data_IF_002406007251
#
_entry.id   IF_002406007251
#
_cell.length_a   1.000
_cell.length_b   1.000
_cell.length_c   1.000
_cell.angle_alpha   90.00
_cell.angle_beta   90.00
_cell.angle_gamma   90.00
#
_symmetry.space_group_name_H-M   'P 1'
#
loop_
_entity.id
_entity.type
_entity.pdbx_description
1 polymer ?
#
# COMPACT_ATOMS: atom_id res chain seq x y z
N UNK A 1 0.20 -17.72 -29.15
CA UNK A 1 -0.21 -19.20 -28.24
C UNK A 1 -0.99 -20.13 -28.87
N UNK A 2 -1.04 -21.63 -28.90
CA UNK A 2 -1.95 -21.79 -29.31
C UNK A 2 -3.57 -21.56 -28.33
N UNK A 3 -4.59 -21.46 -29.36
CA UNK A 3 -5.56 -21.30 -28.45
C UNK A 3 -6.47 -22.19 -27.40
N UNK A 4 -6.71 -21.94 -26.45
CA UNK A 4 -7.38 -22.80 -25.97
C UNK A 4 -8.07 -24.13 -26.34
N UNK A 5 -9.20 -24.16 -26.99
CA UNK A 5 -9.52 -24.74 -27.75
C UNK A 5 -8.22 -25.95 -29.13
N UNK A 6 -7.05 -25.19 -29.52
CA UNK A 6 -6.37 -26.53 -30.07
C UNK A 6 -5.97 -27.26 -29.65
N UNK A 7 -5.33 -26.39 -28.26
CA UNK A 7 -5.15 -27.46 -27.33
C UNK A 7 -5.91 -28.17 -27.10
N UNK A 8 -7.01 -28.50 -26.87
CA UNK A 8 -7.66 -29.40 -26.32
C UNK A 8 -7.98 -30.50 -27.80
N UNK A 9 -7.93 -29.82 -29.00
CA UNK A 9 -7.98 -31.09 -30.16
C UNK A 9 -6.73 -31.28 -30.34
N UNK A 10 -5.65 -31.02 -29.79
CA UNK A 10 -4.34 -31.37 -29.91
C UNK A 10 -4.03 -32.81 -28.90
N UNK A 11 -4.62 -32.63 -27.62
CA UNK A 11 -5.00 -33.51 -26.57
C UNK A 11 -5.80 -34.61 -27.03
N UNK A 12 -6.65 -34.54 -28.10
CA UNK A 12 -7.55 -35.61 -28.71
C UNK A 12 -8.38 -35.65 -28.41
N UNK A 13 -9.33 -34.06 -27.89
CA UNK A 13 -10.32 -34.13 -27.77
C UNK A 13 -11.73 -33.92 -28.76
N UNK A 14 -12.95 -34.21 -28.89
CA UNK A 14 -13.45 -33.96 -30.03
C UNK A 14 -13.67 -32.17 -29.97
N UNK A 15 -13.35 -32.08 -31.49
CA UNK A 15 -13.89 -30.58 -31.40
C UNK A 15 -14.73 -29.74 -31.43
N UNK A 16 -16.46 -30.43 -31.56
CA UNK A 16 -17.41 -29.66 -31.00
C UNK A 16 -17.93 -29.92 -29.39
N UNK A 17 -17.50 -30.74 -28.76
CA UNK A 17 -17.24 -31.10 -27.42
C UNK A 17 -16.26 -29.76 -26.50
N UNK A 18 -15.16 -29.81 -27.35
CA UNK A 18 -14.01 -28.71 -27.01
C UNK A 18 -14.11 -27.42 -26.83
N UNK A 19 -15.40 -27.20 -28.01
CA UNK A 19 -15.60 -25.43 -28.07
C UNK A 19 -16.63 -25.37 -27.25
N UNK A 20 -17.62 -26.35 -26.90
CA UNK A 20 -18.68 -26.32 -25.85
C UNK A 20 -17.94 -25.92 -24.84
N UNK A 21 -16.84 -26.90 -24.31
CA UNK A 21 -16.05 -26.73 -23.04
C UNK A 21 -15.93 -25.14 -22.87
N UNK A 22 -14.98 -24.78 -24.27
CA UNK A 22 -13.97 -23.57 -23.63
C UNK A 22 -15.49 -22.50 -24.24
N UNK A 23 -16.58 -22.41 -24.56
CA UNK A 23 -17.35 -21.79 -24.50
C UNK A 23 -17.93 -21.64 -22.91
N UNK A 24 -17.99 -22.28 -22.03
CA UNK A 24 -18.68 -22.36 -21.01
C UNK A 24 -17.78 -22.27 -20.05
N UNK A 25 -16.77 -22.41 -20.00
CA UNK A 25 -15.54 -21.91 -19.01
C UNK A 25 -14.42 -21.08 -18.79
N UNK A 26 -14.47 -20.42 -20.25
CA UNK A 26 -13.48 -19.59 -20.69
C UNK A 26 -12.17 -19.39 -20.31
N UNK A 27 -11.69 -20.67 -20.11
CA UNK A 27 -10.16 -20.90 -20.25
C UNK A 27 -10.03 -22.75 -20.00
N UNK A 28 -8.50 -22.39 -20.73
CA UNK A 28 -8.14 -24.39 -20.37
C UNK A 28 -8.66 -25.51 -19.47
N UNK A 29 -8.41 -24.98 -18.28
CA UNK A 29 -8.06 -25.82 -17.12
C UNK A 29 -9.81 -26.14 -17.23
N UNK A 30 -10.63 -25.16 -16.78
CA UNK A 30 -11.91 -25.24 -16.73
C UNK A 30 -12.73 -25.89 -17.36
N UNK A 31 -12.08 -25.41 -19.10
CA UNK A 31 -13.14 -26.83 -19.95
C UNK A 31 -12.14 -28.38 -20.04
N UNK A 32 -11.06 -28.82 -19.43
CA UNK A 32 -10.60 -29.83 -18.60
C UNK A 32 -11.90 -30.31 -17.81
N UNK A 33 -12.07 -29.78 -16.44
CA UNK A 33 -12.62 -30.36 -15.60
C UNK A 33 -13.98 -30.05 -16.47
N UNK A 34 -14.61 -29.67 -16.81
CA UNK A 34 -15.93 -29.57 -17.65
C UNK A 34 -16.34 -30.76 -18.65
N UNK A 35 -15.14 -30.97 -19.41
CA UNK A 35 -15.02 -32.12 -20.53
C UNK A 35 -15.01 -33.59 -19.51
N UNK A 36 -14.12 -33.26 -18.16
CA UNK A 36 -14.07 -34.60 -16.92
C UNK A 36 -15.74 -34.81 -16.75
N UNK A 37 -16.66 -34.00 -16.25
CA UNK A 37 -17.93 -33.84 -15.89
C UNK A 37 -18.66 -34.45 -16.86
N UNK A 38 -18.61 -33.84 -18.03
CA UNK A 38 -19.25 -34.37 -18.78
C UNK A 38 -19.46 -35.62 -19.61
N UNK A 39 -18.04 -36.94 -19.42
CA UNK A 39 -17.56 -37.58 -20.16
C UNK A 39 -18.54 -38.48 -20.27
N UNK A 40 -19.83 -39.12 -19.36
CA UNK A 40 -20.14 -39.65 -20.02
C UNK A 40 -21.96 -39.26 -20.93
N UNK A 41 -22.26 -37.66 -21.12
CA UNK A 41 -22.87 -37.50 -21.42
C UNK A 41 -22.94 -37.23 -22.91
N UNK A 42 -24.15 -37.62 -23.75
CA UNK A 42 -23.91 -37.47 -25.44
C UNK A 42 -23.76 -36.14 -25.70
N UNK A 43 -22.92 -35.72 -26.48
CA UNK A 43 -22.91 -34.67 -27.32
C UNK A 43 -24.61 -34.19 -27.63
N UNK A 44 -25.78 -35.10 -27.80
CA UNK A 44 -26.93 -34.07 -27.81
C UNK A 44 -27.43 -34.08 -26.35
N UNK A 45 -27.34 -34.55 -25.45
CA UNK A 45 -27.81 -34.58 -23.70
C UNK A 45 -27.16 -33.32 -23.68
N UNK A 46 -25.79 -32.68 -24.35
CA UNK A 46 -24.84 -31.74 -23.54
C UNK A 46 -25.43 -30.49 -24.03
N UNK A 47 -26.26 -30.61 -25.60
CA UNK A 47 -26.24 -29.67 -26.40
C UNK A 47 -28.21 -29.51 -25.66
N UNK A 48 -28.79 -30.52 -25.35
CA UNK A 48 -30.40 -30.28 -24.51
C UNK A 48 -30.08 -29.45 -23.53
N UNK A 49 -29.02 -29.88 -22.60
CA UNK A 49 -28.96 -29.70 -21.09
C UNK A 49 -28.45 -27.81 -21.27
N UNK A 50 -27.22 -27.76 -21.95
CA UNK A 50 -27.15 -26.26 -22.18
C UNK A 50 -27.89 -25.17 -22.63
N UNK A 51 -29.01 -25.78 -23.82
CA UNK A 51 -30.27 -25.19 -24.59
C UNK A 51 -31.03 -24.94 -23.30
N UNK A 52 -31.69 -25.72 -22.32
CA UNK A 52 -32.27 -25.85 -21.16
C UNK A 52 -31.96 -24.80 -20.29
N UNK A 53 -30.27 -24.76 -19.88
CA UNK A 53 -30.31 -23.48 -19.75
C UNK A 53 -29.99 -22.45 -20.31
N UNK A 54 -30.02 -22.24 -21.64
CA UNK A 54 -29.95 -20.97 -22.14
C UNK A 54 -32.03 -20.37 -21.97
N UNK A 55 -32.55 -21.77 -21.90
CA UNK A 55 -33.92 -20.89 -22.08
C UNK A 55 -34.13 -20.48 -20.07
N UNK A 56 -33.55 -21.15 -19.52
CA UNK A 56 -33.58 -20.70 -17.74
C UNK A 56 -32.93 -19.34 -17.59
N UNK A 57 -31.68 -18.99 -18.39
CA UNK A 57 -31.42 -17.38 -18.47
C UNK A 57 -31.37 -16.53 -18.84
N UNK A 58 -32.56 -16.80 -20.06
CA UNK A 58 -33.57 -15.83 -20.78
C UNK A 58 -34.39 -15.52 -20.03
N UNK A 59 -35.13 -16.12 -18.97
CA UNK A 59 -36.07 -15.43 -18.04
C UNK A 59 -35.81 -15.03 -16.95
N UNK A 60 -36.63 -13.66 -16.71
CA UNK A 60 -35.93 -13.03 -15.18
C UNK A 60 -35.72 -14.08 -13.77
N UNK A 61 -35.16 -14.12 -13.38
CA UNK A 61 -35.01 -14.98 -12.01
C UNK A 61 -35.89 -14.26 -11.11
N UNK A 62 -37.16 -13.72 -11.62
CA UNK A 62 -38.90 -12.92 -10.35
C UNK A 62 -40.00 -13.64 -11.53
N UNK A 63 -39.71 -14.64 -13.25
CA UNK A 63 -40.89 -15.21 -13.41
C UNK A 63 -41.24 -16.58 -13.21
N UNK A 64 -42.00 -17.26 -12.86
CA UNK A 64 -42.71 -18.45 -12.17
C UNK A 64 -42.25 -19.27 -13.22
N UNK A 65 -42.61 -20.68 -13.24
CA UNK A 65 -42.47 -21.30 -14.10
C UNK A 65 -43.61 -21.34 -14.95
N UNK A 66 -43.60 -21.50 -15.87
CA UNK A 66 -44.65 -21.64 -17.16
C UNK A 66 -45.58 -22.79 -17.09
N UNK A 67 -46.53 -23.14 -16.32
CA UNK A 67 -47.87 -25.16 -16.54
C UNK A 67 -47.52 -25.13 -17.77
N UNK A 68 -46.81 -26.83 -17.57
CA UNK A 68 -46.69 -27.81 -18.79
C UNK A 68 -48.26 -28.21 -18.71
N UNK A 69 -48.58 -28.74 -20.36
CA UNK A 69 -50.14 -28.61 -20.83
C UNK A 69 -50.82 -30.00 -19.77
N UNK A 70 -51.47 -30.31 -19.18
CA UNK A 70 -51.73 -31.42 -18.78
C UNK A 70 -52.30 -31.22 -16.83
N UNK A 71 -51.84 -30.42 -15.91
CA UNK A 71 -51.57 -30.46 -15.15
C UNK A 71 -53.40 -29.66 -14.35
N UNK A 72 -54.24 -30.42 -13.76
CA UNK A 72 -55.50 -29.34 -13.14
C UNK A 72 -55.84 -28.67 -12.11
N UNK A 73 -55.89 -26.96 -12.53
CA UNK A 73 -55.61 -26.09 -11.85
C UNK A 73 -56.94 -25.99 -10.42
N UNK A 74 -55.74 -26.77 -8.99
CA UNK A 74 -55.92 -26.51 -8.35
C UNK A 74 -55.26 -25.04 -7.73
N UNK A 75 -56.16 -24.37 -7.43
CA UNK A 75 -55.56 -22.82 -6.80
C UNK A 75 -55.48 -23.09 -5.38
N UNK A 76 -53.96 -22.51 -5.14
CA UNK A 76 -53.46 -22.26 -3.82
C UNK A 76 -53.31 -21.04 -3.30
N UNK A 77 -53.75 -20.79 -2.16
CA UNK A 77 -53.46 -18.64 -1.59
C UNK A 77 -52.76 -19.47 -0.64
N UNK A 78 -51.40 -18.41 -0.40
CA UNK A 78 -50.68 -18.08 0.81
C UNK A 78 -51.41 -17.25 2.05
N UNK A 79 -51.71 -18.00 2.97
CA UNK A 79 -52.81 -16.95 3.65
C UNK A 79 -52.03 -15.58 4.81
N UNK A 80 -50.28 -16.11 3.91
CA UNK A 80 -49.63 -14.74 4.79
C UNK A 80 -49.81 -13.59 4.02
N UNK A 81 -49.16 -13.84 2.74
CA UNK A 81 -49.48 -12.64 1.83
C UNK A 81 -50.45 -12.64 0.96
N UNK A 82 -51.87 -13.26 1.11
CA UNK A 82 -52.72 -13.34 0.38
C UNK A 82 -52.70 -13.50 -1.32
N UNK A 83 -51.30 -14.01 -1.69
CA UNK A 83 -51.42 -13.96 -3.39
C UNK A 83 -51.56 -15.61 -3.55
N UNK A 84 -52.94 -15.63 -4.55
CA UNK A 84 -53.17 -17.02 -5.50
C UNK A 84 -52.10 -17.35 -6.26
N UNK A 85 -51.87 -19.06 -6.14
CA UNK A 85 -51.17 -19.41 -7.04
C UNK A 85 -51.83 -20.44 -7.91
N UNK A 86 -51.37 -20.61 -9.37
CA UNK A 86 -52.23 -21.64 -10.31
C UNK A 86 -51.75 -22.96 -10.20
N UNK A 87 -50.77 -22.97 -9.87
CA UNK A 87 -49.96 -24.47 -9.27
C UNK A 87 -49.18 -24.82 -8.66
N UNK A 88 -48.69 -26.19 -7.74
CA UNK A 88 -48.01 -26.44 -6.83
C UNK A 88 -46.47 -25.72 -6.96
N UNK A 89 -46.30 -25.62 -7.88
CA UNK A 89 -44.69 -25.50 -8.39
C UNK A 89 -44.64 -24.12 -8.66
N UNK A 90 -45.65 -23.22 -8.58
CA UNK A 90 -45.68 -21.72 -7.99
C UNK A 90 -46.07 -21.31 -7.08
N UNK A 91 -46.46 -22.25 -6.09
CA UNK A 91 -46.27 -21.76 -4.57
C UNK A 91 -45.10 -22.33 -3.84
N UNK A 92 -45.05 -23.86 -4.27
CA UNK A 92 -43.04 -24.05 -3.70
C UNK A 92 -42.30 -22.99 -3.99
N UNK A 93 -42.34 -22.54 -4.90
CA UNK A 93 -41.15 -21.01 -6.16
C UNK A 93 -41.75 -19.75 -4.94
N UNK A 94 -42.48 -19.64 -4.83
CA UNK A 94 -42.99 -18.45 -3.75
C UNK A 94 -42.74 -18.71 -2.07
N UNK A 95 -43.19 -19.79 -2.34
CA UNK A 95 -42.66 -20.58 -0.40
C UNK A 95 -40.93 -20.23 -0.52
N UNK A 96 -40.03 -20.63 -1.68
CA UNK A 96 -38.77 -20.77 -1.52
C UNK A 96 -38.08 -19.32 -1.32
N UNK A 97 -38.91 -18.24 -2.21
CA UNK A 97 -38.05 -16.93 -2.26
C UNK A 97 -38.46 -16.04 -1.36
N UNK A 98 -40.08 -16.15 -0.54
CA UNK A 98 -40.39 -15.94 0.44
C UNK A 98 -40.73 -16.35 1.99
N UNK A 99 -40.10 -17.60 2.04
CA UNK A 99 -40.23 -18.28 3.44
C UNK A 99 -41.65 -18.39 3.84
N UNK A 100 -42.72 -18.06 3.21
CA UNK A 100 -44.27 -18.28 3.46
C UNK A 100 -44.87 -20.23 2.90
N UNK A 101 -45.14 -20.69 3.65
CA UNK A 101 -45.18 -22.01 4.37
C UNK A 101 -46.95 -22.51 4.32
N UNK A 102 -47.81 -21.04 4.69
CA UNK A 102 -49.46 -21.04 5.03
C UNK A 102 -49.89 -21.23 3.64
N UNK A 103 -50.48 -22.36 2.65
CA UNK A 103 -51.48 -22.47 1.73
C UNK A 103 -52.66 -23.35 1.74
N UNK A 104 -53.32 -22.66 1.33
CA UNK A 104 -54.80 -22.90 1.62
C UNK A 104 -55.33 -23.23 0.31
N UNK A 105 -56.00 -24.51 0.34
CA UNK A 105 -57.04 -24.40 -0.88
C UNK A 105 -57.84 -24.34 -1.51
N UNK A 106 -58.23 -23.29 -2.62
CA UNK A 106 -59.50 -22.60 -2.59
C UNK A 106 -60.08 -23.10 -4.05
N UNK A 107 -61.11 -23.13 -3.91
CA UNK A 107 -61.94 -23.52 -5.55
C UNK A 107 -62.16 -22.46 -6.25
N UNK A 108 -61.99 -21.37 -6.29
CA UNK A 108 -61.98 -20.13 -7.06
C UNK A 108 -61.18 -20.37 -8.13
N UNK A 109 -61.55 -21.17 -9.08
CA UNK A 109 -60.67 -20.84 -10.24
C UNK A 109 -59.90 -19.15 -11.31
N UNK A 110 -58.68 -18.94 -10.80
CA UNK A 110 -58.06 -17.90 -11.20
C UNK A 110 -58.37 -17.67 -12.77
N UNK A 111 -59.85 -16.82 -13.49
CA UNK A 111 -60.10 -16.08 -14.56
C UNK A 111 -58.97 -15.88 -15.54
N UNK A 112 -58.33 -16.46 -16.11
CA UNK A 112 -57.17 -16.20 -17.09
C UNK A 112 -57.35 -14.54 -17.55
N UNK A 113 -56.31 -13.79 -16.83
CA UNK A 113 -56.01 -12.12 -17.50
C UNK A 113 -56.63 -12.06 -18.70
N UNK A 114 -57.48 -11.29 -18.82
CA UNK A 114 -58.31 -10.81 -20.45
C UNK A 114 -56.81 -10.39 -21.26
N UNK A 115 -57.03 -10.61 -22.35
CA UNK A 115 -56.33 -10.43 -23.65
C UNK A 115 -55.54 -9.09 -23.46
N UNK A 116 -56.36 -7.96 -23.12
CA UNK A 116 -56.20 -6.61 -22.86
C UNK A 116 -55.44 -6.42 -21.89
N UNK A 117 -55.54 -7.28 -20.62
CA UNK A 117 -54.32 -6.49 -19.24
C UNK A 117 -53.29 -7.63 -19.28
N UNK A 118 -52.83 -8.47 -20.88
CA UNK A 118 -51.81 -8.73 -20.75
C UNK A 118 -50.73 -8.16 -21.46
N UNK A 119 -51.77 -7.56 -22.36
CA UNK A 119 -50.99 -6.67 -23.52
C UNK A 119 -50.89 -5.20 -23.09
N UNK A 120 -51.41 -4.58 -21.70
CA UNK A 120 -51.03 -3.53 -20.82
C UNK A 120 -49.68 -3.83 -20.35
N UNK A 121 -50.01 -5.16 -19.44
CA UNK A 121 -48.71 -5.38 -18.58
C UNK A 121 -47.59 -5.60 -19.70
N UNK A 122 -47.63 -6.23 -20.70
CA UNK A 122 -46.35 -6.53 -21.30
C UNK A 122 -46.13 -4.92 -21.93
N UNK A 123 -46.51 -3.78 -22.76
CA UNK A 123 -46.43 -2.60 -22.92
C UNK A 123 -45.57 -2.22 -21.62
N UNK A 124 -46.15 -2.33 -20.05
CA UNK A 124 -45.08 -1.26 -18.57
C UNK A 124 -44.10 -2.09 -19.00
N UNK A 125 -43.97 -3.43 -19.05
CA UNK A 125 -42.61 -4.26 -18.90
C UNK A 125 -41.97 -3.86 -19.46
N UNK A 126 -42.21 -3.66 -21.00
CA UNK A 126 -41.14 -3.04 -22.42
C UNK A 126 -40.59 -1.74 -21.92
N UNK A 127 -41.87 -0.72 -21.19
CA UNK A 127 -41.54 0.37 -21.28
C UNK A 127 -40.35 0.22 -19.96
N UNK A 128 -40.47 -0.43 -18.70
CA UNK A 128 -39.35 -0.46 -17.60
C UNK A 128 -38.14 -1.28 -18.24
N UNK A 129 -38.75 -2.02 -18.93
CA UNK A 129 -36.71 -2.41 -19.38
C UNK A 129 -36.32 -1.55 -20.74
N UNK A 130 -36.84 -0.79 -21.21
CA UNK A 130 -35.85 0.55 -21.80
C UNK A 130 -35.77 1.75 -21.05
N UNK A 131 -36.44 1.85 -20.00
CA UNK A 131 -36.16 2.78 -18.63
C UNK A 131 -34.49 2.15 -18.28
N UNK A 132 -34.51 0.91 -17.90
CA UNK A 132 -33.66 0.13 -17.17
C UNK A 132 -32.44 -0.07 -17.91
N UNK A 133 -32.53 -0.16 -19.53
CA UNK A 133 -31.43 0.12 -20.59
C UNK A 133 -31.10 1.20 -21.06
N UNK A 134 -32.04 2.62 -20.67
CA UNK A 134 -31.52 4.02 -21.17
C UNK A 134 -30.34 3.95 -19.49
N UNK A 135 -31.18 4.26 -18.25
CA UNK A 135 -29.91 4.27 -17.40
C UNK A 135 -29.08 3.32 -17.25
N UNK A 136 -29.07 2.03 -17.37
CA UNK A 136 -27.52 1.55 -17.99
C UNK A 136 -26.79 2.15 -18.54
N UNK A 137 -27.18 2.37 -19.91
CA UNK A 137 -26.54 3.13 -20.91
C UNK A 137 -25.98 4.25 -20.60
N UNK A 138 -26.58 5.10 -19.80
CA UNK A 138 -25.98 6.42 -19.20
C UNK A 138 -25.00 6.11 -17.92
N UNK A 139 -25.21 5.14 -17.40
CA UNK A 139 -24.02 4.78 -16.43
C UNK A 139 -22.66 4.32 -16.96
N UNK A 140 -23.09 3.34 -18.16
CA UNK A 140 -21.66 2.94 -18.62
C UNK A 140 -20.98 3.95 -19.49
N UNK A 141 -21.70 4.80 -20.58
CA UNK A 141 -21.30 6.51 -20.39
C UNK A 141 -20.57 6.66 -19.57
N UNK A 142 -20.89 7.03 -18.32
CA UNK A 142 -20.09 7.99 -17.29
C UNK A 142 -19.11 7.07 -16.58
N UNK A 143 -18.78 5.56 -16.77
CA UNK A 143 -18.05 4.91 -16.57
C UNK A 143 -17.07 4.99 -17.35
N UNK A 144 -17.48 4.85 -18.41
CA UNK A 144 -16.28 5.17 -20.13
C UNK A 144 -15.44 6.47 -19.51
N UNK A 145 -16.27 7.62 -19.57
CA UNK A 145 -15.89 8.87 -19.83
C UNK A 145 -14.42 9.07 -18.35
N UNK A 146 -14.94 8.46 -17.06
CA UNK A 146 -14.22 8.46 -16.17
C UNK A 146 -13.25 7.19 -16.04
N UNK A 147 -13.11 6.10 -16.77
CA UNK A 147 -12.01 5.29 -17.19
C UNK A 147 -11.04 5.66 -17.86
N UNK A 148 -11.81 6.69 -19.18
CA UNK A 148 -10.55 7.25 -19.66
C UNK A 148 -10.08 8.53 -19.30
N UNK A 149 -9.90 9.12 -18.75
CA UNK A 149 -10.06 10.25 -17.85
C UNK A 149 -8.71 9.49 -16.55
N UNK A 150 -8.84 8.64 -15.73
CA UNK A 150 -8.22 7.79 -15.11
C UNK A 150 -6.78 7.35 -15.90
N UNK A 151 -6.87 6.98 -17.47
CA UNK A 151 -5.86 6.55 -18.15
C UNK A 151 -5.09 7.95 -18.57
N UNK A 152 -5.78 8.39 -18.59
CA UNK A 152 -5.16 9.82 -19.19
C UNK A 152 -4.29 10.58 -18.02
N UNK A 153 -5.07 10.45 -16.99
CA UNK A 153 -3.96 11.27 -16.01
C UNK A 153 -2.82 10.26 -15.87
N UNK A 154 -3.03 8.94 -15.35
CA UNK A 154 -1.98 8.12 -14.82
C UNK A 154 -1.28 7.47 -16.21
N UNK A 155 -1.27 8.27 -17.23
CA UNK A 155 -0.47 8.26 -18.60
C UNK A 155 0.44 9.73 -18.56
N UNK A 156 -0.29 11.12 -17.57
CA UNK A 156 0.48 12.47 -17.27
C UNK A 156 1.22 12.30 -16.21
N UNK A 157 0.78 11.33 -15.31
CA UNK A 157 1.87 11.43 -13.83
C UNK A 157 2.70 10.68 -14.10
N UNK A 158 2.86 9.83 -14.93
CA UNK A 158 4.04 8.54 -15.11
C UNK A 158 5.27 9.06 -15.98
N UNK A 159 4.54 10.34 -16.80
CA UNK A 159 5.44 11.40 -17.45
C UNK A 159 6.11 12.49 -16.78
N UNK A 160 5.23 12.66 -16.03
CA UNK A 160 5.40 14.20 -14.67
C UNK A 160 6.59 13.12 -13.84
N UNK A 161 6.50 12.02 -13.04
CA UNK A 161 7.35 11.63 -12.61
C UNK A 161 8.61 11.08 -13.02
N UNK A 162 9.10 10.69 -14.31
CA UNK A 162 10.21 10.64 -15.27
C UNK A 162 10.85 11.86 -15.10
N UNK A 163 10.20 13.02 -15.26
CA UNK A 163 10.54 14.16 -16.07
C UNK A 163 11.57 14.84 -14.30
N UNK A 164 10.47 14.60 -13.54
CA UNK A 164 11.03 15.02 -12.25
C UNK A 164 11.90 14.50 -11.83
N UNK A 165 12.29 12.65 -11.85
CA UNK A 165 13.39 12.34 -11.90
C UNK A 165 14.50 12.77 -12.18
N UNK A 166 14.36 13.09 -13.56
CA UNK A 166 15.29 13.58 -14.46
C UNK A 166 15.66 15.00 -14.13
N UNK A 167 15.21 16.08 -13.60
CA UNK A 167 15.36 17.47 -13.22
C UNK A 167 16.16 16.91 -11.73
N UNK A 168 15.58 16.19 -10.99
CA UNK A 168 16.16 15.66 -9.59
C UNK A 168 17.92 15.05 -9.57
N UNK A 169 17.83 14.55 -10.79
CA UNK A 169 19.18 13.75 -11.07
C UNK A 169 20.45 14.84 -11.58
N UNK A 170 19.88 16.12 -12.50
CA UNK A 170 20.42 16.90 -12.97
C UNK A 170 20.60 18.17 -11.78
N UNK A 171 19.98 18.81 -11.37
CA UNK A 171 20.33 18.90 -10.05
C UNK A 171 21.48 18.61 -8.85
N UNK A 172 21.02 16.92 -8.64
CA UNK A 172 21.82 16.45 -7.67
C UNK A 172 23.55 16.63 -8.51
N UNK A 173 23.68 16.27 -9.56
CA UNK A 173 24.99 16.21 -10.08
C UNK A 173 25.36 17.66 -10.53
N UNK A 174 24.59 18.99 -10.80
CA UNK A 174 25.22 19.86 -10.56
C UNK A 174 25.69 20.22 -8.77
N UNK A 175 24.96 19.73 -8.08
CA UNK A 175 25.31 19.96 -6.80
C UNK A 175 26.44 19.22 -6.42
N UNK A 176 26.81 18.35 -6.87
CA UNK A 176 27.92 17.25 -6.52
C UNK A 176 29.09 18.29 -7.20
N UNK A 177 28.84 18.49 -8.60
CA UNK A 177 29.90 19.11 -9.40
C UNK A 177 30.37 20.98 -8.70
N UNK A 178 29.24 21.26 -8.15
CA UNK A 178 29.58 22.35 -7.39
C UNK A 178 30.54 21.90 -6.21
N UNK A 179 30.17 21.28 -5.03
CA UNK A 179 30.49 20.84 -4.04
C UNK A 179 32.33 20.43 -4.29
N UNK A 180 32.31 19.34 -5.33
CA UNK A 180 33.81 18.66 -5.81
C UNK A 180 34.73 20.23 -6.47
N UNK A 181 34.26 21.12 -7.15
CA UNK A 181 34.41 22.31 -7.25
C UNK A 181 35.09 23.25 -6.08
N UNK A 182 34.29 23.72 -4.93
CA UNK A 182 34.34 23.77 -3.81
C UNK A 182 35.61 23.00 -2.76
N UNK A 183 35.42 22.09 -2.46
CA UNK A 183 36.70 20.81 -2.27
C UNK A 183 37.94 20.83 -2.79
N UNK A 184 37.66 21.07 -4.20
CA UNK A 184 39.11 21.67 -5.04
C UNK A 184 39.86 22.57 -4.48
N UNK A 185 38.67 23.91 -4.37
CA UNK A 185 39.57 25.48 -4.12
C UNK A 185 39.98 25.42 -3.09
N UNK A 186 38.88 24.88 -1.92
CA UNK A 186 39.72 24.87 0.01
C UNK A 186 41.22 23.63 -0.29
N UNK A 187 41.36 22.49 -0.66
CA UNK A 187 42.35 21.70 -0.60
C UNK A 187 43.36 22.57 -1.19
N UNK A 188 43.14 22.90 -2.51
CA UNK A 188 44.35 24.23 -3.40
C UNK A 188 44.53 25.69 -2.40
N UNK A 189 44.03 25.69 -1.46
CA UNK A 189 43.86 26.58 -0.21
C UNK A 189 44.78 25.96 0.94
N UNK A 190 44.56 25.17 1.18
CA UNK A 190 44.89 24.57 2.40
C UNK A 190 46.49 24.42 1.95
N UNK A 191 46.85 23.38 0.67
CA UNK A 191 48.14 23.50 0.73
C UNK A 191 49.16 24.44 -0.12
N UNK A 192 48.31 25.36 -0.72
CA UNK A 192 49.38 27.20 -0.64
C UNK A 192 49.64 27.43 0.86
N UNK A 193 48.33 27.83 1.83
CA UNK A 193 48.80 27.95 3.28
C UNK A 193 49.86 27.26 4.25
N UNK A 194 49.67 25.29 3.49
CA UNK A 194 51.04 24.76 4.46
C UNK A 194 52.11 25.23 3.33
N UNK A 195 52.46 25.82 2.31
CA UNK A 195 53.69 26.24 1.46
C UNK A 195 54.19 27.57 2.18
N UNK A 196 53.06 28.70 2.26
CA UNK A 196 53.49 29.71 3.10
C UNK A 196 53.57 29.45 4.42
N UNK A 197 53.39 28.86 5.57
CA UNK A 197 53.44 28.35 6.36
C UNK A 197 55.05 27.99 6.13
N UNK A 198 55.70 27.21 5.80
CA UNK A 198 57.22 26.60 5.84
C UNK A 198 57.85 27.44 5.04
N UNK A 199 57.50 28.31 4.14
CA UNK A 199 58.40 29.46 3.19
C UNK A 199 58.99 30.28 4.38
N UNK A 200 57.48 30.76 5.20
CA UNK A 200 57.88 31.69 5.92
C UNK A 200 58.36 31.09 7.32
N UNK A 201 58.30 29.67 7.76
CA UNK A 201 59.33 29.55 8.47
C UNK A 201 60.84 29.29 8.07
N UNK A 202 60.98 29.30 7.05
CA UNK A 202 62.05 29.17 6.54
C UNK A 202 62.75 30.51 6.59
N UNK A 203 62.25 31.45 6.35
CA UNK A 203 62.58 32.69 6.39
C UNK A 203 63.13 33.52 7.85
N UNK A 204 62.09 32.97 8.49
CA UNK A 204 62.52 33.60 10.28
C UNK A 204 63.57 32.39 10.83
N UNK A 205 63.63 31.08 10.00
CA UNK A 205 64.99 30.41 11.01
C UNK A 205 66.23 31.32 10.13
N UNK A 206 66.24 31.32 8.51
CA UNK A 206 67.18 31.54 7.85
C UNK A 206 67.92 33.65 8.93
N UNK A 207 66.50 34.25 9.01
CA UNK A 207 66.89 35.66 9.82
C UNK A 207 67.13 35.42 11.01
N UNK A 208 66.90 34.22 12.07
CA UNK A 208 67.40 34.16 13.34
C UNK A 208 68.79 34.12 13.29
N UNK A 209 69.22 32.93 12.20
CA UNK A 209 70.53 32.72 12.31
C UNK A 209 71.47 33.61 11.29
N UNK A 210 70.99 34.54 10.48
CA UNK A 210 71.87 35.50 10.22
C UNK A 210 72.12 36.59 11.43
N UNK A 211 71.03 37.12 12.05
CA UNK A 211 71.17 37.91 13.14
C UNK A 211 71.73 37.27 14.48
N UNK A 212 71.86 35.79 14.56
CA UNK A 212 72.96 35.53 15.30
C UNK A 212 74.40 34.88 14.80
N UNK A 213 74.83 35.07 13.59
CA UNK A 213 75.73 35.83 12.82
C UNK A 213 76.46 37.10 12.86
N UNK A 214 75.62 37.93 13.09
CA UNK A 214 75.77 39.70 12.75
C UNK A 214 76.29 40.27 14.18
N UNK A 215 76.23 39.18 15.46
CA UNK A 215 77.02 39.77 16.88
C UNK A 215 75.65 40.42 17.11
N UNK A 216 74.70 40.94 16.29
CA UNK A 216 73.13 42.08 16.64
C UNK A 216 73.05 41.19 18.33
N UNK A 217 72.87 41.59 19.13
CA UNK A 217 72.12 40.94 20.48
C UNK A 217 70.74 40.74 20.23
N UNK A 218 70.27 39.73 20.60
CA UNK A 218 68.70 39.23 20.20
C UNK A 218 67.55 40.04 20.47
N UNK A 219 66.51 40.69 20.12
CA UNK A 219 65.60 41.16 20.45
C UNK A 219 65.03 40.74 21.50
N UNK A 220 64.60 41.22 22.92
CA UNK A 220 64.49 40.54 23.67
C UNK A 220 63.60 39.43 23.36
N UNK A 221 63.53 37.95 23.38
CA UNK A 221 62.66 36.82 23.68
C UNK A 221 61.55 37.50 23.78
N UNK A 222 60.33 38.02 22.85
CA UNK A 222 59.11 37.66 23.84
C UNK A 222 59.12 36.28 24.06
N UNK A 223 59.11 37.16 25.71
CA UNK A 223 58.77 35.86 27.44
C UNK A 223 58.26 34.77 26.94
N UNK A 224 58.79 33.94 26.47
CA UNK A 224 58.85 32.45 26.17
C UNK A 224 57.44 32.01 26.67
N UNK A 225 56.18 32.40 26.47
CA UNK A 225 54.98 31.73 26.67
C UNK A 225 55.30 30.18 26.73
N UNK A 226 55.62 29.55 28.22
CA UNK A 226 55.43 28.56 28.77
C UNK A 226 54.86 27.55 27.60
N UNK A 227 55.04 26.61 26.78
CA UNK A 227 54.60 25.63 26.97
C UNK A 227 53.03 25.46 27.38
N UNK A 228 52.08 25.85 26.76
CA UNK A 228 50.63 25.37 27.93
C UNK A 228 51.09 24.24 28.40
N UNK A 229 50.39 24.10 30.14
CA UNK A 229 51.20 22.82 30.35
C UNK A 229 50.40 21.97 29.83
N UNK A 230 50.74 20.70 29.46
CA UNK A 230 50.33 19.59 28.68
C UNK A 230 49.04 19.37 28.94
N UNK A 231 47.85 20.03 28.04
CA UNK A 231 46.67 20.60 28.34
C UNK A 231 45.98 19.72 29.72
N UNK A 232 46.21 20.01 30.81
CA UNK A 232 45.97 18.75 31.93
C UNK A 232 44.23 18.93 31.44
N UNK A 233 43.77 17.41 31.35
CA UNK A 233 42.67 17.23 30.70
C UNK A 233 41.89 17.73 31.40
N UNK A 234 41.45 18.60 30.05
CA UNK A 234 39.99 19.31 30.51
C UNK A 234 39.72 19.29 32.03
N UNK A 235 39.57 19.88 33.16
CA UNK A 235 39.36 19.44 34.16
C UNK A 235 37.67 19.42 34.27
N UNK A 236 37.35 17.86 34.12
CA UNK A 236 36.34 16.93 34.00
C UNK A 236 35.00 18.35 33.97
N UNK A 237 35.07 19.13 33.48
CA UNK A 237 34.06 20.00 33.99
C UNK A 237 33.02 20.05 34.24
N UNK A 238 32.39 19.64 35.71
CA UNK A 238 31.16 18.63 36.53
C UNK A 238 30.04 19.92 35.46
N UNK A 239 29.58 18.93 34.49
CA UNK A 239 28.89 18.93 32.96
C UNK A 239 27.13 18.72 33.96
N UNK A 240 26.52 20.08 34.52
CA UNK A 240 25.65 20.04 34.96
C UNK A 240 24.12 19.38 34.54
N UNK A 241 24.39 19.86 33.06
CA UNK A 241 23.15 18.93 32.22
C UNK A 241 23.82 18.20 31.04
N UNK A 242 23.19 17.34 30.61
CA UNK A 242 23.54 16.38 29.78
C UNK A 242 22.61 16.78 28.49
N UNK A 243 22.95 16.73 27.35
CA UNK A 243 21.99 16.88 25.98
C UNK A 243 22.03 15.32 25.35
N UNK A 244 20.69 15.22 25.04
CA UNK A 244 20.49 13.98 24.88
C UNK A 244 19.67 13.44 23.26
N UNK A 245 20.45 13.04 21.81
CA UNK A 245 19.56 13.12 21.17
C UNK A 245 19.03 11.68 20.83
N UNK A 246 17.62 11.38 20.61
CA UNK A 246 16.77 10.16 20.82
C UNK A 246 16.46 9.58 19.76
N UNK A 247 17.18 8.88 19.28
CA UNK A 247 15.95 8.05 18.29
C UNK A 247 15.14 7.60 18.30
N UNK A 248 14.03 7.58 17.57
CA UNK A 248 12.49 7.30 18.26
C UNK A 248 11.68 6.99 16.76
N UNK A 249 11.12 5.29 16.82
CA UNK A 249 9.98 5.47 15.80
C UNK A 249 9.45 6.17 15.07
N UNK A 250 8.73 7.39 15.88
CA UNK A 250 8.21 8.50 15.17
C UNK A 250 9.07 10.08 14.88
N UNK A 251 10.20 9.87 14.86
CA UNK A 251 11.36 10.63 14.70
C UNK A 251 12.42 10.84 15.62
N UNK A 252 13.24 12.33 15.14
CA UNK A 252 14.80 12.31 16.22
C UNK A 252 14.03 13.81 17.34
N UNK A 253 14.39 12.94 18.69
CA UNK A 253 13.85 14.22 19.54
C UNK A 253 15.46 14.34 20.20
N UNK A 254 15.33 15.58 20.70
CA UNK A 254 16.73 16.27 21.26
C UNK A 254 15.85 16.57 22.53
N UNK A 255 16.23 16.38 23.51
CA UNK A 255 16.15 16.77 25.02
C UNK A 255 17.59 17.17 25.33
N UNK A 256 18.18 18.01 26.73
CA UNK A 256 18.62 18.32 27.74
C UNK A 256 17.91 17.86 29.14
N UNK A 257 18.83 17.02 29.69
CA UNK A 257 18.31 17.11 30.69
C UNK A 257 19.72 17.11 31.79
N UNK A 258 19.20 17.36 33.27
CA UNK A 258 20.14 17.35 34.14
C UNK A 258 20.63 16.12 34.59
N UNK A 259 22.15 16.08 34.66
CA UNK A 259 23.08 15.06 34.97
C UNK A 259 22.70 13.94 36.02
N UNK A 260 21.60 14.73 36.94
CA UNK A 260 21.72 13.88 37.99
C UNK A 260 19.76 12.74 37.74
N UNK A 261 19.33 13.30 36.55
CA UNK A 261 17.93 12.94 36.25
C UNK A 261 18.28 10.92 36.01
N UNK A 262 17.16 10.05 36.55
CA UNK A 262 17.22 9.07 36.30
C UNK A 262 16.70 8.58 34.29
N UNK A 263 17.54 7.33 34.01
CA UNK A 263 17.19 6.94 32.60
C UNK A 263 15.70 6.63 32.62
N UNK A 264 14.66 5.90 33.75
CA UNK A 264 13.39 6.29 34.01
C UNK A 264 12.77 7.51 33.70
N UNK A 265 13.11 8.51 34.28
CA UNK A 265 12.49 10.33 34.00
C UNK A 265 12.86 10.48 32.51
N UNK A 266 14.39 9.97 31.53
CA UNK A 266 14.21 10.19 30.51
C UNK A 266 13.01 9.05 29.64
N UNK A 267 13.30 8.12 30.18
CA UNK A 267 11.72 7.49 29.59
C UNK A 267 10.37 7.87 29.25
N UNK A 268 10.24 8.06 30.75
CA UNK A 268 8.89 8.73 30.70
C UNK A 268 8.51 9.78 29.87
N UNK A 269 10.25 10.58 29.78
CA UNK A 269 9.85 11.64 28.86
C UNK A 269 9.88 11.58 27.29
N UNK A 270 10.53 10.87 27.31
CA UNK A 270 10.47 10.30 25.74
C UNK A 270 8.83 9.52 25.27
N UNK A 271 8.38 9.09 26.51
CA UNK A 271 7.31 8.21 26.04
C UNK A 271 5.85 8.97 25.95
N UNK A 272 5.98 10.25 26.85
CA UNK A 272 4.78 11.37 26.67
C UNK A 272 4.97 11.87 25.35
N UNK A 273 5.88 11.81 24.79
CA UNK A 273 6.12 12.74 23.16
C UNK A 273 6.02 11.40 21.93
N UNK A 274 6.28 10.72 22.18
CA UNK A 274 6.02 9.39 21.07
C UNK A 274 4.54 8.90 21.30
N UNK A 275 4.04 9.05 22.69
CA UNK A 275 2.81 8.18 22.82
C UNK A 275 2.98 6.55 22.93
N UNK A 276 4.08 6.34 23.13
CA UNK A 276 4.47 4.53 23.37
C UNK A 276 5.65 5.14 24.55
N UNK A 277 5.29 3.56 25.37
CA UNK A 277 6.25 2.98 26.74
C UNK A 277 7.66 2.62 26.19
N UNK A 278 8.18 3.34 26.69
CA UNK A 278 9.93 2.63 26.21
C UNK A 278 10.51 1.28 26.80
N UNK A 279 10.82 0.77 25.61
CA UNK A 279 11.06 -0.41 26.65
C UNK A 279 12.74 -0.76 26.91
N UNK A 280 13.63 -0.05 25.66
CA UNK A 280 15.10 -0.01 26.19
C UNK A 280 15.73 1.27 25.02
N UNK A 281 16.97 1.25 25.54
CA UNK A 281 17.95 2.24 25.13
C UNK A 281 19.12 1.31 24.47
N UNK A 282 19.45 1.91 23.08
CA UNK A 282 20.66 1.82 22.41
C UNK A 282 22.00 2.45 21.86
N UNK A 283 22.54 2.75 22.83
CA UNK A 283 23.69 3.22 22.55
C UNK A 283 24.64 2.63 21.21
N UNK A 284 25.01 3.23 20.12
CA UNK A 284 25.33 2.83 18.83
C UNK A 284 26.87 3.06 18.70
N UNK A 285 27.44 3.68 20.08
CA UNK A 285 28.91 3.58 19.66
C UNK A 285 29.51 4.21 20.94
N UNK A 286 30.27 3.50 22.03
CA UNK A 286 30.18 2.10 21.73
C UNK A 286 28.95 1.18 22.19
N UNK A 287 28.71 0.37 21.44
CA UNK A 287 27.34 -0.42 21.60
C UNK A 287 27.10 -0.77 23.17
N UNK A 288 26.05 -0.20 23.47
CA UNK A 288 25.66 -0.43 24.98
C UNK A 288 24.09 -0.81 24.72
N UNK A 289 23.50 -1.84 25.56
CA UNK A 289 21.79 -1.49 25.85
C UNK A 289 22.06 -1.45 27.11
N UNK A 290 20.78 -0.43 27.44
CA UNK A 290 20.28 -0.08 28.72
C UNK A 290 18.61 -0.49 29.09
N UNK A 291 18.64 -2.10 29.59
CA UNK A 291 17.12 -2.41 29.94
C UNK A 291 16.97 -1.64 31.00
N UNK A 292 15.46 -2.23 31.98
CA UNK A 292 14.92 -2.29 32.86
C UNK A 292 15.79 -1.77 34.25
N UNK A 293 16.98 -2.51 34.06
CA UNK A 293 18.26 -2.54 35.50
C UNK A 293 18.81 -1.30 35.44
N UNK A 294 19.47 -0.66 34.23
CA UNK A 294 20.02 0.86 34.17
C UNK A 294 18.82 1.47 34.06
N UNK A 295 17.66 1.32 34.21
CA UNK A 295 16.66 3.13 34.66
C UNK A 295 16.53 3.63 35.70
N UNK A 296 17.18 2.58 36.53
CA UNK A 296 17.33 3.16 38.02
C UNK A 296 18.70 4.08 38.26
N UNK A 297 19.85 4.45 37.17
CA UNK A 297 20.84 4.84 37.35
C UNK A 297 20.48 5.89 36.15
N UNK A 298 21.84 7.19 37.35
CA UNK A 298 21.43 8.48 36.64
C UNK A 298 22.53 8.67 35.16
N UNK A 299 22.06 9.31 34.58
CA UNK A 299 23.13 10.06 33.07
C UNK A 299 24.54 10.14 32.89
N UNK A 300 24.94 10.53 34.44
CA UNK A 300 25.79 10.50 35.56
C UNK A 300 26.78 9.13 34.91
N UNK A 301 26.39 8.37 35.74
CA UNK A 301 26.90 6.91 36.36
C UNK A 301 26.84 5.87 34.74
N UNK A 302 25.78 6.19 34.27
CA UNK A 302 26.07 5.54 32.54
C UNK A 302 26.86 6.18 31.41
N UNK A 303 27.26 7.18 31.88
CA UNK A 303 28.44 7.68 31.08
C UNK A 303 27.34 8.86 29.95
N UNK A 304 26.63 9.32 29.97
CA UNK A 304 25.70 9.73 28.82
C UNK A 304 26.20 11.23 29.17
N UNK A 305 26.87 11.92 29.52
CA UNK A 305 27.49 13.34 29.86
C UNK A 305 28.72 13.25 29.13
N UNK A 306 28.82 14.34 28.53
CA UNK A 306 28.04 15.83 28.29
C UNK A 306 26.82 15.67 27.44
N UNK A 307 26.77 14.62 26.19
CA UNK A 307 25.91 14.62 24.95
C UNK A 307 26.32 12.78 24.72
N UNK A 308 24.74 12.25 24.62
CA UNK A 308 24.76 10.70 23.88
C UNK A 308 24.19 11.11 22.92
N UNK A 309 23.96 9.92 22.02
CA UNK A 309 22.78 9.39 20.77
C UNK A 309 22.63 8.14 21.27
N UNK A 310 21.05 8.06 21.32
CA UNK A 310 20.56 6.34 22.05
C UNK A 310 19.56 6.74 21.08
N UNK A 311 19.31 5.16 20.51
CA UNK A 311 17.60 4.72 19.87
C UNK A 311 17.28 3.90 21.07
N UNK A 312 15.83 4.34 20.67
CA UNK A 312 14.90 4.14 21.35
C UNK A 312 14.02 3.05 21.43
N UNK A 313 14.08 2.00 21.69
CA UNK A 313 13.20 0.68 20.93
C UNK A 313 11.93 0.40 22.58
#
# INVERSE_FOLDING_TARGET
MPSDLEQLVDMGFEAERAQLAVSNTGGLQGALEWLESNQDNSLEEIKAASAAQTAAAGADPDEPPALKPGEEARSLVCNDCGKRFRSQAQAEFHASKTEHVDFSESTEEIAPLTEAEKEAKLEELRVKLAEKRQKKAELDKADAKRNEEIRRKSTKETQDMKEQLVKKEQLKEAAKKRREKQEEIEVKARIRAKIEADKEERRRKAEKEKAAREGRAPPPEPAATQPPPPSAPRPASAYTESRLRLQTPAGNVIKTFPVETTLFEVAAAVGQEIGAEVQSFTQNFPRKVFDAEYFGETLKDLGLVPSASLNVQ
#
